data_IF_517196051395
#
_entry.id   IF_517196051395
#
_cell.length_a   1.000
_cell.length_b   1.000
_cell.length_c   1.000
_cell.angle_alpha   90.00
_cell.angle_beta   90.00
_cell.angle_gamma   90.00
#
_symmetry.space_group_name_H-M   'P 1'
#
loop_
_entity.id
_entity.type
_entity.pdbx_description
1 polymer ?
#
# COMPACT_ATOMS: atom_id res chain seq x y z
N UNK A 1 -1.20 -8.93 -0.78
CA UNK A 1 -0.05 -9.57 -1.12
C UNK A 1 0.73 -8.08 -2.36
N UNK A 2 1.77 -7.71 -2.05
CA UNK A 2 2.17 -6.86 -2.76
C UNK A 2 2.47 -7.53 -4.21
N UNK A 3 2.68 -7.92 -5.71
CA UNK A 3 3.06 -8.95 -6.41
C UNK A 3 4.25 -8.27 -7.38
N UNK A 4 4.56 -7.12 -7.45
CA UNK A 4 5.71 -6.40 -8.41
C UNK A 4 5.90 -4.70 -7.99
N UNK A 5 6.93 -4.69 -7.92
CA UNK A 5 7.64 -2.81 -7.82
C UNK A 5 8.19 -2.81 -9.36
N UNK A 6 7.22 -1.44 -10.06
CA UNK A 6 8.05 -1.54 -11.68
C UNK A 6 8.76 0.09 -11.51
N UNK A 7 9.49 0.14 -11.98
CA UNK A 7 10.32 1.54 -12.07
C UNK A 7 10.21 2.18 -14.01
N UNK A 8 9.92 3.05 -14.05
CA UNK A 8 10.41 3.77 -15.45
C UNK A 8 11.64 5.00 -15.31
N UNK A 9 12.21 4.61 -13.87
CA UNK A 9 13.75 5.72 -14.11
C UNK A 9 14.70 4.67 -14.33
N UNK A 10 15.93 5.75 -15.15
CA UNK A 10 17.05 5.13 -15.73
C UNK A 10 17.82 5.07 -15.01
N UNK A 11 18.82 6.43 -14.40
CA UNK A 11 19.08 6.77 -13.35
C UNK A 11 19.05 6.49 -12.27
N UNK A 12 19.09 5.57 -11.47
CA UNK A 12 19.05 5.10 -10.14
C UNK A 12 20.13 4.48 -10.05
N UNK A 13 20.26 4.17 -8.48
CA UNK A 13 21.40 3.19 -8.08
C UNK A 13 21.07 2.94 -6.84
N UNK A 14 21.41 1.65 -6.09
CA UNK A 14 21.62 1.32 -4.44
C UNK A 14 22.45 2.19 -3.70
N UNK A 15 21.99 3.03 -2.56
CA UNK A 15 22.83 3.77 -1.46
C UNK A 15 22.93 3.18 -0.48
N UNK A 16 23.08 3.81 0.74
CA UNK A 16 22.58 3.96 2.04
C UNK A 16 21.47 4.08 2.13
N UNK A 17 20.87 3.47 2.84
CA UNK A 17 19.12 3.70 3.39
C UNK A 17 18.93 4.60 4.32
N UNK A 18 17.79 5.22 4.58
CA UNK A 18 17.15 5.90 5.53
C UNK A 18 16.74 4.97 6.67
N UNK A 19 16.97 5.86 7.85
CA UNK A 19 16.17 5.24 8.99
C UNK A 19 14.55 6.10 9.61
N UNK A 20 14.46 6.47 8.63
CA UNK A 20 12.41 7.41 9.01
C UNK A 20 11.89 6.47 8.01
N UNK A 21 11.07 6.43 8.63
CA UNK A 21 9.79 5.53 8.03
C UNK A 21 10.35 4.01 8.13
N UNK A 22 10.61 3.25 8.70
CA UNK A 22 11.07 1.72 8.96
C UNK A 22 9.73 1.17 9.41
N UNK A 23 9.84 -0.03 8.87
CA UNK A 23 8.50 -0.97 9.50
C UNK A 23 9.11 -1.63 10.57
N UNK A 24 8.56 -2.01 11.91
CA UNK A 24 9.16 -3.03 12.93
C UNK A 24 9.41 -4.41 12.12
N UNK A 25 10.39 -4.89 12.07
CA UNK A 25 10.09 -6.34 11.68
C UNK A 25 10.65 -6.12 9.82
N UNK A 26 11.22 -5.14 9.32
CA UNK A 26 12.21 -4.55 8.13
C UNK A 26 12.79 -5.90 8.07
N UNK A 27 12.83 -6.80 6.61
CA UNK A 27 13.78 -7.58 6.02
C UNK A 27 15.07 -7.11 6.13
N UNK A 28 15.60 -5.95 5.58
CA UNK A 28 16.76 -5.21 6.35
C UNK A 28 16.95 -4.05 7.66
N UNK A 29 18.21 -5.45 7.96
CA UNK A 29 18.58 -5.58 9.19
C UNK A 29 19.64 -4.40 9.08
N UNK A 30 20.11 -3.77 7.87
CA UNK A 30 21.28 -2.91 8.00
C UNK A 30 20.94 -1.84 8.44
N UNK A 31 22.16 -0.99 9.23
CA UNK A 31 22.10 0.09 9.65
C UNK A 31 23.51 0.93 9.22
N UNK A 32 23.28 1.77 8.22
CA UNK A 32 21.86 2.42 7.40
C UNK A 32 21.64 1.08 6.05
N UNK A 33 20.41 0.78 6.20
CA UNK A 33 19.72 -0.25 5.06
C UNK A 33 20.32 0.20 3.88
N UNK A 34 19.36 -0.32 2.65
CA UNK A 34 19.35 0.08 0.99
C UNK A 34 18.08 0.71 0.98
N UNK A 35 19.04 1.82 0.15
CA UNK A 35 17.55 2.67 -0.40
C UNK A 35 17.96 2.73 -2.12
N UNK A 36 16.96 3.73 -3.03
CA UNK A 36 17.04 3.77 -3.70
C UNK A 36 17.41 5.12 -4.20
N UNK A 37 18.95 5.46 -4.41
CA UNK A 37 19.53 6.65 -4.96
C UNK A 37 19.24 7.38 -6.58
N UNK A 38 18.96 8.46 -6.56
CA UNK A 38 18.28 9.26 -7.94
C UNK A 38 19.73 9.88 -8.03
N UNK A 39 20.21 10.01 -9.61
CA UNK A 39 20.67 10.97 -10.04
C UNK A 39 21.01 11.49 -11.37
N UNK A 40 21.44 12.69 -12.14
CA UNK A 40 21.11 12.95 -13.42
C UNK A 40 19.31 13.24 -13.19
N UNK A 41 18.81 14.18 -12.32
CA UNK A 41 17.39 13.89 -11.99
C UNK A 41 16.70 14.46 -12.97
N UNK A 42 17.11 15.61 -13.86
CA UNK A 42 15.86 15.61 -14.96
C UNK A 42 15.68 14.59 -15.74
N UNK A 43 16.70 13.41 -16.47
CA UNK A 43 16.33 12.55 -17.16
C UNK A 43 15.29 11.69 -16.73
N UNK A 44 15.02 11.85 -15.27
CA UNK A 44 13.94 10.73 -14.27
C UNK A 44 12.80 12.30 -14.02
N UNK A 45 12.47 12.98 -15.00
CA UNK A 45 11.26 13.46 -14.80
C UNK A 45 10.13 13.22 -15.02
N UNK A 46 8.94 12.69 -14.15
CA UNK A 46 7.96 11.99 -14.32
C UNK A 46 8.23 10.48 -15.42
N UNK A 47 9.18 10.13 -14.38
CA UNK A 47 9.64 8.58 -14.09
C UNK A 47 8.73 8.38 -12.69
N UNK A 48 8.41 6.85 -12.50
CA UNK A 48 7.68 6.81 -11.74
C UNK A 48 8.17 5.28 -10.67
N UNK A 49 7.64 5.11 -9.28
CA UNK A 49 7.58 4.18 -8.88
C UNK A 49 6.28 3.38 -8.75
N UNK A 50 5.87 2.33 -9.32
CA UNK A 50 4.51 1.67 -8.81
C UNK A 50 4.47 0.69 -8.82
N UNK A 51 3.68 -0.03 -7.95
CA UNK A 51 3.52 -1.16 -7.45
C UNK A 51 1.80 -1.72 -7.44
N UNK A 52 1.29 -3.02 -7.52
CA UNK A 52 0.40 -3.39 -7.53
C UNK A 52 0.02 -4.26 -6.04
N UNK A 53 -1.41 -3.98 -6.03
CA UNK A 53 -1.58 -4.21 -4.31
C UNK A 53 -2.84 -4.71 -3.98
N UNK A 54 -3.57 -6.31 -3.76
CA UNK A 54 -4.83 -6.70 -3.59
C UNK A 54 -5.09 -5.95 -1.83
N UNK A 55 -6.27 -5.22 -2.85
CA UNK A 55 -6.61 -3.93 -1.42
C UNK A 55 -7.80 -4.69 -0.62
N UNK A 56 -8.16 -5.99 -1.12
CA UNK A 56 -9.56 -6.35 -0.48
C UNK A 56 -9.64 -6.57 0.92
N UNK A 57 -10.85 -6.34 1.59
CA UNK A 57 -10.89 -5.97 2.88
C UNK A 57 -10.23 -4.93 3.64
N UNK A 58 -9.65 -3.73 2.83
CA UNK A 58 -8.71 -2.84 3.32
C UNK A 58 -9.23 -1.55 3.03
N UNK A 59 -9.59 -0.46 3.88
CA UNK A 59 -10.02 0.82 4.04
C UNK A 59 -9.72 1.61 4.66
N UNK A 60 -9.34 3.20 4.51
CA UNK A 60 -9.08 4.48 5.17
C UNK A 60 -7.53 4.10 4.72
N UNK A 61 -7.07 3.90 3.80
CA UNK A 61 -5.76 3.63 3.24
C UNK A 61 -4.61 5.01 3.22
N UNK A 62 -3.47 4.68 3.44
CA UNK A 62 -1.97 6.14 3.21
C UNK A 62 -1.20 5.06 3.20
N UNK A 63 -0.53 5.92 1.79
CA UNK A 63 0.81 5.59 1.56
C UNK A 63 1.71 6.53 2.01
N UNK A 64 2.92 6.29 2.79
CA UNK A 64 3.94 6.54 3.45
C UNK A 64 5.52 6.63 2.53
N UNK A 65 6.32 7.53 2.76
CA UNK A 65 7.83 6.96 2.37
C UNK A 65 8.89 8.15 2.92
N UNK A 66 9.90 7.48 3.02
CA UNK A 66 11.10 8.37 3.44
C UNK A 66 11.97 8.78 2.15
N UNK A 67 12.14 10.16 2.23
CA UNK A 67 12.90 10.81 1.35
C UNK A 67 13.50 11.89 1.68
N UNK A 68 15.15 12.01 1.50
CA UNK A 68 16.34 13.35 1.42
C UNK A 68 16.79 13.70 0.30
N UNK A 69 16.19 15.17 0.00
CA UNK A 69 16.69 15.15 -1.14
C UNK A 69 18.10 16.85 -1.19
N UNK A 70 18.85 16.40 -1.99
CA UNK A 70 20.07 17.26 -1.85
C UNK A 70 19.90 18.57 -2.66
N UNK A 71 20.50 19.50 -2.85
CA UNK A 71 20.77 20.60 -3.77
C UNK A 71 19.37 20.63 -4.63
N UNK A 72 19.33 20.00 -6.34
CA UNK A 72 18.68 19.95 -6.95
C UNK A 72 18.51 19.20 -7.83
N UNK A 73 17.34 18.21 -6.54
CA UNK A 73 17.28 16.47 -6.70
C UNK A 73 15.67 17.13 -6.71
N UNK A 74 14.75 15.86 -7.00
CA UNK A 74 13.24 16.33 -7.27
C UNK A 74 12.66 17.14 -6.27
N UNK A 75 12.25 17.97 -6.59
CA UNK A 75 11.03 18.68 -5.80
C UNK A 75 9.91 18.76 -5.43
N UNK A 76 8.89 18.00 -6.25
CA UNK A 76 7.52 17.27 -6.22
C UNK A 76 7.34 15.75 -6.34
N UNK A 77 6.36 15.35 -5.92
CA UNK A 77 5.92 13.41 -6.13
C UNK A 77 4.77 14.28 -5.91
N UNK A 78 4.04 13.01 -6.98
CA UNK A 78 2.48 13.34 -7.13
C UNK A 78 2.40 11.35 -6.75
N UNK A 79 1.02 11.43 -6.58
CA UNK A 79 0.31 9.78 -6.42
C UNK A 79 -0.95 9.99 -7.07
N UNK A 80 -1.04 8.69 -7.74
CA UNK A 80 -2.18 8.41 -8.68
C UNK A 80 -2.12 7.11 -8.36
N UNK A 81 -3.37 6.51 -8.41
CA UNK A 81 -4.03 5.35 -8.43
C UNK A 81 -4.54 4.37 -9.92
N UNK A 82 -4.48 3.26 -9.82
CA UNK A 82 -5.36 2.85 -10.76
C UNK A 82 -6.28 1.82 -10.15
N UNK A 83 -7.56 1.84 -11.01
CA UNK A 83 -8.74 0.70 -10.81
C UNK A 83 -8.91 0.12 -12.05
N UNK A 84 -8.90 -1.10 -12.55
CA UNK A 84 -9.10 -1.44 -13.59
C UNK A 84 -8.43 -0.71 -14.81
N UNK A 85 -7.15 -0.39 -14.54
CA UNK A 85 -6.30 0.41 -15.54
C UNK A 85 -6.80 1.66 -15.71
N UNK A 86 -7.58 2.46 -15.05
CA UNK A 86 -8.62 3.94 -15.17
C UNK A 86 -7.63 4.27 -14.38
N UNK A 87 -7.10 5.33 -14.30
CA UNK A 87 -5.68 6.58 -13.37
C UNK A 87 -6.57 7.36 -13.03
N UNK A 88 -6.75 7.57 -11.74
CA UNK A 88 -6.61 9.10 -11.02
C UNK A 88 -5.58 9.33 -10.26
N UNK A 89 -5.73 10.77 -10.11
CA UNK A 89 -5.03 11.76 -9.69
C UNK A 89 -5.10 12.03 -8.14
N UNK A 90 -4.35 11.27 -7.30
CA UNK A 90 -4.56 11.76 -5.76
C UNK A 90 -4.02 13.38 -5.55
N UNK A 91 -3.10 13.61 -5.89
CA UNK A 91 -2.63 15.43 -6.03
C UNK A 91 -0.87 15.05 -5.81
N UNK A 92 -0.11 15.90 -5.35
CA UNK A 92 1.32 16.39 -5.34
C UNK A 92 1.21 17.18 -4.02
N UNK A 93 2.81 16.67 -3.63
CA UNK A 93 3.70 17.15 -2.32
C UNK A 93 4.85 17.43 -2.81
N UNK A 94 5.13 18.41 -1.99
CA UNK A 94 6.14 18.89 -2.42
C UNK A 94 7.72 18.15 -1.51
N UNK A 95 8.77 18.44 -2.27
CA UNK A 95 9.70 17.33 -1.76
C UNK A 95 11.05 18.66 -1.16
N UNK A 96 10.73 19.19 0.39
CA UNK A 96 11.87 19.67 0.70
C UNK A 96 13.33 19.50 0.48
N UNK A 97 14.00 20.53 -0.01
CA UNK A 97 15.81 19.86 -0.04
C UNK A 97 16.51 20.22 1.47
N UNK A 98 17.40 19.51 1.76
CA UNK A 98 18.37 19.95 2.89
C UNK A 98 17.83 18.52 4.28
N UNK A 99 17.43 17.76 4.31
CA UNK A 99 17.50 16.48 5.05
C UNK A 99 16.69 15.67 4.49
N UNK A 100 16.21 14.51 5.22
CA UNK A 100 15.19 13.47 5.38
C UNK A 100 14.10 13.86 5.81
N UNK A 101 12.90 13.49 5.17
CA UNK A 101 11.81 13.81 5.87
C UNK A 101 10.62 12.81 5.29
N UNK A 102 9.46 12.48 5.73
CA UNK A 102 8.54 11.63 5.96
C UNK A 102 7.56 12.29 4.46
N UNK A 103 6.89 11.57 3.23
CA UNK A 103 5.99 12.18 3.00
C UNK A 103 4.83 11.58 2.55
N UNK A 104 3.49 11.66 2.82
CA UNK A 104 2.49 11.06 3.46
C UNK A 104 1.49 11.52 2.58
N UNK A 105 0.39 10.28 1.91
CA UNK A 105 -0.77 10.78 0.83
C UNK A 105 -1.60 10.18 1.85
N UNK A 106 -3.09 10.46 1.68
CA UNK A 106 -4.06 9.48 2.32
C UNK A 106 -4.79 9.63 0.70
N UNK A 107 -4.61 7.86 0.92
CA UNK A 107 -5.26 7.37 -0.34
C UNK A 107 -6.85 7.32 -0.24
N UNK A 108 -7.62 7.81 -1.64
CA UNK A 108 -8.99 8.52 -1.53
C UNK A 108 -9.94 6.94 -1.40
N UNK A 109 -10.93 7.32 -0.96
CA UNK A 109 -12.26 6.28 -0.74
C UNK A 109 -11.90 5.40 -1.85
N UNK A 110 -12.23 5.87 -3.38
CA UNK A 110 -11.93 5.31 -4.43
C UNK A 110 -11.41 3.87 -4.70
N UNK A 111 -10.08 3.96 -3.89
CA UNK A 111 -9.10 2.89 -3.60
C UNK A 111 -9.39 1.71 -2.78
N UNK A 112 -10.43 1.87 -2.11
CA UNK A 112 -10.80 0.67 -0.67
C UNK A 112 -11.70 -0.63 -1.65
N UNK A 113 -11.09 -1.56 -0.74
CA UNK A 113 -11.57 -2.77 -1.08
C UNK A 113 -11.64 -3.08 -3.06
N UNK A 114 -10.50 -3.12 -3.28
CA UNK A 114 -9.97 -3.04 -4.77
C UNK A 114 -8.79 -3.83 -5.02
N UNK A 115 -9.05 -4.99 -5.69
CA UNK A 115 -8.54 -6.25 -5.87
C UNK A 115 -7.27 -6.68 -6.79
N UNK A 116 -7.46 -4.98 -7.53
CA UNK A 116 -6.60 -4.60 -8.83
C UNK A 116 -6.29 -3.19 -8.70
N UNK A 117 -5.54 -2.80 -7.15
CA UNK A 117 -5.00 -1.30 -7.15
C UNK A 117 -3.83 -1.39 -7.52
N UNK A 118 -3.08 -0.19 -8.12
CA UNK A 118 -2.12 0.46 -8.22
C UNK A 118 -1.79 1.29 -7.76
N UNK A 119 -0.90 1.43 -7.40
CA UNK A 119 -0.61 2.93 -6.68
C UNK A 119 1.13 3.13 -7.56
N UNK A 120 1.10 4.79 -8.08
CA UNK A 120 2.28 5.10 -7.85
C UNK A 120 2.60 6.31 -8.08
N UNK A 121 4.08 6.69 -7.38
CA UNK A 121 4.37 7.50 -7.18
C UNK A 121 5.26 8.37 -8.66
N UNK A 122 5.04 9.17 -8.58
CA UNK A 122 5.94 10.47 -9.97
C UNK A 122 6.40 11.52 -9.75
N UNK A 123 7.93 11.71 -10.19
CA UNK A 123 8.72 12.64 -9.08
C UNK A 123 8.84 13.17 -10.23
N UNK A 124 9.11 14.97 -10.28
CA UNK A 124 9.33 15.34 -11.14
C UNK A 124 10.14 16.96 -10.16
N UNK A 125 11.08 17.75 -11.16
CA UNK A 125 11.21 19.45 -10.70
C UNK A 125 12.55 18.68 -10.56
N UNK A 126 13.42 17.88 -11.13
CA UNK A 126 14.56 17.26 -11.01
C UNK A 126 15.26 18.39 -12.12
N UNK A 127 16.66 19.07 -11.19
CA UNK A 127 17.19 19.93 -12.03
C UNK A 127 18.74 19.79 -12.26
N UNK A 128 19.28 18.86 -11.59
CA UNK A 128 20.99 18.15 -11.10
C UNK A 128 21.14 17.26 -12.45
N UNK A 129 22.34 17.88 -13.09
CA UNK A 129 22.53 17.44 -14.30
C UNK A 129 24.06 16.22 -13.81
N UNK A 130 24.64 16.55 -13.09
CA UNK A 130 25.20 16.10 -12.02
C UNK A 130 25.05 14.17 -12.01
N UNK A 131 26.26 14.22 -11.97
CA UNK A 131 26.49 11.80 -11.10
C UNK A 131 26.46 11.92 -9.63
N UNK A 132 26.17 12.94 -9.14
CA UNK A 132 26.27 13.00 -7.71
C UNK A 132 24.98 12.86 -6.93
N UNK A 133 24.45 11.86 -6.01
CA UNK A 133 23.43 11.55 -5.50
C UNK A 133 22.63 12.72 -5.48
N UNK A 134 21.26 12.77 -5.61
CA UNK A 134 20.14 13.86 -5.34
C UNK A 134 19.34 13.68 -4.42
N UNK A 135 18.57 12.56 -4.80
CA UNK A 135 17.42 12.52 -4.00
C UNK A 135 17.03 10.90 -4.00
N UNK A 136 17.12 10.48 -2.46
CA UNK A 136 16.75 9.16 -1.78
C UNK A 136 15.71 9.04 -1.31
N UNK A 137 15.24 7.53 -2.08
CA UNK A 137 14.21 7.15 -1.28
C UNK A 137 13.87 5.65 -1.00
N UNK A 138 13.13 5.59 0.10
CA UNK A 138 13.20 4.85 0.98
C UNK A 138 11.99 4.39 2.08
N UNK A 139 11.77 3.05 2.12
CA UNK A 139 10.69 2.28 3.49
C UNK A 139 9.53 2.97 2.87
N UNK A 140 9.22 2.81 1.63
CA UNK A 140 7.47 2.74 1.18
C UNK A 140 6.47 1.73 2.03
N UNK A 141 6.14 2.49 2.77
CA UNK A 141 4.95 1.93 3.68
C UNK A 141 3.08 1.82 3.21
N UNK A 142 2.23 1.58 2.54
CA UNK A 142 1.14 1.52 2.48
C UNK A 142 0.19 0.53 3.41
N UNK A 143 -0.36 1.28 4.67
CA UNK A 143 -1.10 1.16 5.97
C UNK A 143 -2.34 1.36 5.35
N UNK A 144 -3.65 0.63 6.18
CA UNK A 144 -4.85 0.44 5.98
C UNK A 144 -5.49 -0.14 7.23
N UNK A 145 -6.74 0.46 7.25
CA UNK A 145 -7.92 -0.56 8.30
C UNK A 145 -8.34 -1.80 7.55
N UNK A 146 -7.96 -2.83 8.06
CA UNK A 146 -9.19 -4.13 7.99
C UNK A 146 -10.21 -3.91 8.28
N UNK A 147 -11.56 -4.16 7.21
CA UNK A 147 -12.54 -4.54 7.12
C UNK A 147 -12.78 -5.36 7.64
N UNK A 148 -14.13 -5.87 8.66
CA UNK A 148 -14.16 -7.22 9.34
C UNK A 148 -15.35 -8.13 8.22
N UNK A 149 -15.09 -8.93 7.57
CA UNK A 149 -16.39 -9.42 7.10
C UNK A 149 -17.74 -9.28 7.64
N UNK A 150 -19.00 -9.19 7.28
CA UNK A 150 -19.99 -9.21 8.11
C UNK A 150 -19.97 -10.19 8.24
N UNK A 151 -20.46 -10.67 9.63
CA UNK A 151 -20.58 -11.72 10.41
C UNK A 151 -21.71 -13.25 9.74
N UNK A 152 -21.97 -12.78 8.90
CA UNK A 152 -23.31 -13.20 7.82
C UNK A 152 -22.83 -14.97 7.43
N UNK A 153 -21.80 -15.42 7.20
CA UNK A 153 -21.79 -16.59 7.21
C UNK A 153 -21.58 -17.29 8.37
N UNK A 154 -21.32 -17.15 9.80
CA UNK A 154 -21.62 -17.56 10.84
C UNK A 154 -22.96 -17.69 11.45
N UNK A 155 -23.96 -16.65 11.06
CA UNK A 155 -25.41 -16.91 11.60
C UNK A 155 -26.32 -17.51 10.35
N UNK A 156 -26.14 -17.52 9.37
CA UNK A 156 -26.33 -18.71 8.38
C UNK A 156 -26.16 -20.15 8.55
N UNK A 157 -24.75 -20.45 9.14
CA UNK A 157 -24.47 -21.60 9.63
C UNK A 157 -25.40 -22.29 11.11
N UNK A 158 -25.48 -21.30 11.89
CA UNK A 158 -26.16 -21.32 13.25
C UNK A 158 -27.26 -21.57 13.15
N UNK A 159 -27.90 -20.53 11.71
CA UNK A 159 -29.55 -21.05 11.77
C UNK A 159 -30.00 -22.39 11.16
N UNK A 160 -29.40 -22.97 10.28
CA UNK A 160 -29.18 -24.26 9.56
C UNK A 160 -28.99 -25.39 10.77
N UNK A 161 -28.44 -25.51 11.21
CA UNK A 161 -28.14 -26.28 12.85
C UNK A 161 -29.05 -25.88 13.66
N UNK A 162 -29.54 -24.63 14.30
CA UNK A 162 -30.80 -24.62 15.17
C UNK A 162 -31.84 -25.14 14.34
N UNK A 163 -32.38 -24.87 13.37
CA UNK A 163 -33.27 -25.78 12.41
C UNK A 163 -33.50 -27.21 12.55
N UNK A 164 -32.14 -27.84 12.11
CA UNK A 164 -31.43 -29.11 12.43
C UNK A 164 -32.21 -29.95 13.65
N UNK A 165 -31.52 -29.03 14.95
CA UNK A 165 -31.95 -29.54 15.98
C UNK A 165 -33.12 -29.51 16.87
N UNK A 166 -34.20 -28.47 16.25
CA UNK A 166 -35.41 -27.90 16.31
C UNK A 166 -36.07 -29.14 16.06
N UNK A 167 -35.88 -29.68 14.67
CA UNK A 167 -37.02 -30.86 13.70
C UNK A 167 -36.71 -31.95 14.53
N UNK A 168 -35.42 -32.07 14.47
CA UNK A 168 -34.79 -33.78 15.16
C UNK A 168 -35.67 -33.41 16.73
N UNK A 169 -35.49 -32.84 17.41
CA UNK A 169 -36.39 -32.63 18.82
C UNK A 169 -37.94 -32.77 18.77
N UNK A 170 -38.19 -32.43 18.19
CA UNK A 170 -40.03 -32.34 17.47
C UNK A 170 -40.48 -34.32 17.09
N UNK A 171 -39.99 -35.06 16.49
CA UNK A 171 -39.43 -36.06 15.73
C UNK A 171 -39.80 -37.23 16.80
N UNK A 172 -38.34 -36.96 18.02
CA UNK A 172 -38.65 -38.29 18.77
C UNK A 172 -39.54 -38.21 19.39
N UNK A 173 -40.28 -36.59 20.31
CA UNK A 173 -41.66 -36.72 21.19
C UNK A 173 -42.65 -37.47 20.45
N UNK A 174 -42.74 -37.35 19.03
CA UNK A 174 -43.89 -37.91 18.28
C UNK A 174 -43.73 -39.46 18.62
N UNK A 175 -42.68 -39.73 18.29
CA UNK A 175 -42.01 -41.76 18.46
C UNK A 175 -42.33 -42.11 19.87
N UNK A 176 -42.00 -41.81 21.02
CA UNK A 176 -42.27 -41.96 22.20
C UNK A 176 -43.83 -41.99 22.97
N UNK A 177 -44.58 -42.08 22.18
CA UNK A 177 -45.88 -42.26 22.80
C UNK A 177 -47.08 -43.21 21.85
N UNK A 178 -46.25 -44.13 22.13
CA UNK A 178 -47.25 -45.75 21.33
C UNK A 178 -45.88 -46.93 21.56
N UNK A 179 -45.85 -47.23 23.19
CA UNK A 179 -46.15 -48.53 23.91
C UNK A 179 -46.96 -48.72 24.88
N UNK A 180 -48.62 -48.70 24.43
CA UNK A 180 -49.17 -49.81 25.05
C UNK A 180 -48.23 -50.68 26.41
#
# INVERSE_FOLDING_TARGET
>A
MLTTITTTATVFASVDGLLLNRTPGDIDTADPGLAVGFRTTPVDNGSYIQFAVDATFFQTMSLSFAIDTAGNGFDTVQLSYFVNGVETIVGSQPIVTGGAQIITFAVPPGANNQPTLVLRLTFNGGMSQGNNLQTIIDNIQLNGTAVPEPATVVSGLLGVLGLGWHQRRRLIRSVCLRRT
#
